data_IF_062558196134
#
_entry.id   IF_062558196134
#
_cell.length_a   1.000
_cell.length_b   1.000
_cell.length_c   1.000
_cell.angle_alpha   90.00
_cell.angle_beta   90.00
_cell.angle_gamma   90.00
#
_symmetry.space_group_name_H-M   'P 1'
#
loop_
_entity.id
_entity.type
_entity.pdbx_description
1 polymer ?
#
# COMPACT_ATOMS: atom_id res chain seq x y z
N UNK A 1 21.84 1.28 0.95
CA UNK A 1 21.91 1.10 -0.68
C UNK A 1 20.92 -0.34 -1.08
N UNK A 2 20.28 -0.22 -2.27
CA UNK A 2 19.66 -1.49 -2.98
C UNK A 2 20.66 -2.39 -3.02
N UNK A 3 20.58 -3.78 -2.20
CA UNK A 3 21.69 -4.89 -2.99
C UNK A 3 22.04 -5.49 -4.41
N UNK A 4 22.72 -6.52 -4.68
CA UNK A 4 23.11 -6.59 -5.96
C UNK A 4 22.02 -7.38 -7.11
N UNK A 5 20.20 -7.40 -6.19
CA UNK A 5 19.32 -7.54 -7.36
C UNK A 5 18.42 -6.33 -7.06
N UNK A 6 18.74 -5.34 -6.64
CA UNK A 6 18.03 -3.98 -6.77
C UNK A 6 16.99 -3.97 -5.70
N UNK A 7 17.37 -4.99 -4.59
CA UNK A 7 16.39 -4.78 -3.18
C UNK A 7 16.65 -4.58 -2.15
N UNK A 8 16.19 -3.16 -1.59
CA UNK A 8 16.67 -2.58 -0.12
C UNK A 8 16.61 -3.60 0.84
N UNK A 9 17.48 -4.51 1.65
CA UNK A 9 16.96 -4.79 2.49
C UNK A 9 16.42 -3.91 3.79
N UNK A 10 15.44 -4.34 4.74
CA UNK A 10 14.44 -3.96 5.63
C UNK A 10 15.15 -2.82 6.27
N UNK A 11 14.30 -1.97 6.84
CA UNK A 11 14.81 -0.59 7.82
C UNK A 11 15.87 0.10 6.66
N UNK A 12 14.97 1.30 6.30
CA UNK A 12 15.46 2.51 5.72
C UNK A 12 15.61 3.61 7.18
N UNK A 13 16.22 3.67 7.21
CA UNK A 13 16.43 5.04 8.52
C UNK A 13 15.87 5.95 7.68
N UNK A 14 14.75 6.01 8.32
CA UNK A 14 13.70 7.47 7.77
C UNK A 14 13.56 8.55 8.67
N UNK A 15 15.20 8.99 8.29
CA UNK A 15 15.64 10.20 8.63
C UNK A 15 14.96 11.44 8.28
N UNK A 16 13.70 12.31 8.90
CA UNK A 16 13.34 13.18 8.68
C UNK A 16 13.80 13.86 7.44
N UNK A 17 14.97 14.28 7.36
CA UNK A 17 15.73 15.47 6.59
C UNK A 17 16.44 14.48 5.28
N UNK A 18 16.38 12.95 5.73
CA UNK A 18 16.80 12.38 4.03
C UNK A 18 16.03 12.66 2.90
N UNK A 19 16.55 12.99 2.11
CA UNK A 19 15.90 13.69 0.85
C UNK A 19 15.21 12.25 -0.08
N UNK A 20 16.68 11.27 0.17
CA UNK A 20 16.44 10.15 -0.51
C UNK A 20 14.75 9.08 -0.56
N UNK A 21 14.66 9.28 1.10
CA UNK A 21 13.53 8.51 1.20
C UNK A 21 12.40 9.12 2.18
N UNK A 22 12.24 10.65 1.36
CA UNK A 22 11.15 11.82 1.74
C UNK A 22 9.68 11.00 2.11
N UNK A 23 9.53 10.10 0.97
CA UNK A 23 8.13 9.37 1.14
C UNK A 23 7.79 9.00 1.96
N UNK A 24 8.74 7.94 2.53
CA UNK A 24 8.76 7.20 3.64
C UNK A 24 8.47 7.52 4.72
N UNK A 25 9.53 8.79 5.03
CA UNK A 25 9.52 9.69 5.76
C UNK A 25 7.88 10.67 6.38
N UNK A 26 7.26 10.41 5.16
CA UNK A 26 5.56 11.14 5.26
C UNK A 26 5.03 10.69 5.69
N UNK A 27 4.85 9.30 5.59
CA UNK A 27 3.83 8.29 6.28
C UNK A 27 4.15 8.11 7.80
N UNK A 28 5.26 8.38 7.93
CA UNK A 28 6.01 7.89 9.31
C UNK A 28 5.59 9.04 10.60
N UNK A 29 5.11 9.11 11.52
CA UNK A 29 5.32 10.09 12.94
C UNK A 29 5.89 9.96 13.95
N UNK A 30 7.26 10.16 13.68
CA UNK A 30 8.00 9.75 14.77
C UNK A 30 7.88 10.39 16.09
N UNK A 31 7.28 11.43 16.34
CA UNK A 31 6.66 11.98 17.56
C UNK A 31 6.15 11.12 18.29
N UNK A 32 4.95 10.95 17.80
CA UNK A 32 3.79 10.32 17.51
C UNK A 32 3.85 8.77 17.42
N UNK A 33 4.17 8.55 17.15
CA UNK A 33 5.19 6.67 17.28
C UNK A 33 4.07 6.30 16.42
N UNK A 34 3.51 6.82 15.49
CA UNK A 34 2.24 6.20 14.55
C UNK A 34 2.99 6.05 13.17
N UNK A 35 2.14 5.47 12.52
CA UNK A 35 2.23 5.41 10.50
C UNK A 35 0.77 5.43 10.03
N UNK A 36 1.04 5.90 8.98
CA UNK A 36 0.06 5.58 7.91
C UNK A 36 -0.30 4.45 7.25
N UNK A 37 -1.47 3.83 7.27
CA UNK A 37 -1.31 2.00 6.99
C UNK A 37 -2.58 2.05 5.85
N UNK A 38 -3.01 0.94 5.10
CA UNK A 38 -3.90 0.77 4.25
C UNK A 38 -4.06 -1.01 4.55
N UNK A 39 -5.07 -1.27 5.26
CA UNK A 39 -5.22 -2.72 5.13
C UNK A 39 -6.91 -2.98 5.25
N UNK A 40 -7.25 -3.99 5.16
CA UNK A 40 -8.54 -4.46 5.33
C UNK A 40 -9.54 -3.92 6.42
N UNK A 41 -10.81 -3.43 6.41
CA UNK A 41 -11.89 -3.25 7.10
C UNK A 41 -12.06 -4.35 8.24
N UNK A 42 -11.45 -4.61 9.36
CA UNK A 42 -11.79 -5.20 10.74
C UNK A 42 -13.27 -6.40 10.21
N UNK A 43 -14.61 -5.35 9.98
CA UNK A 43 -15.98 -6.26 10.23
C UNK A 43 -16.42 -6.34 8.59
N UNK A 44 -15.00 -5.92 7.74
CA UNK A 44 -15.86 -5.95 6.36
C UNK A 44 -14.30 -6.13 5.09
N UNK A 45 -14.67 -7.30 4.87
CA UNK A 45 -13.18 -7.54 3.58
C UNK A 45 -13.13 -6.76 2.53
N UNK A 46 -14.56 -6.45 1.86
CA UNK A 46 -15.07 -5.99 0.87
C UNK A 46 -14.55 -4.17 0.90
N UNK A 47 -14.48 -4.09 2.27
CA UNK A 47 -14.21 -2.67 2.44
C UNK A 47 -12.60 -2.17 2.87
N UNK A 48 -11.79 -1.32 2.42
CA UNK A 48 -10.50 -0.89 2.64
C UNK A 48 -10.84 0.16 3.84
N UNK A 49 -9.28 0.02 4.78
CA UNK A 49 -9.54 1.44 5.69
C UNK A 49 -7.93 1.55 5.74
N UNK A 50 -8.07 2.95 5.78
CA UNK A 50 -6.23 3.93 5.75
C UNK A 50 -6.90 4.39 6.84
N UNK A 51 -6.00 4.19 8.06
CA UNK A 51 -5.65 4.11 9.38
C UNK A 51 -4.24 4.88 9.67
N UNK A 52 -4.06 5.91 11.33
CA UNK A 52 -2.96 6.03 11.66
C UNK A 52 -3.13 4.67 12.70
N UNK A 53 -1.63 4.10 12.88
CA UNK A 53 -1.66 2.86 13.73
C UNK A 53 -0.36 3.04 14.24
N UNK A 54 -0.07 3.07 16.06
CA UNK A 54 1.04 2.87 16.58
C UNK A 54 2.13 1.73 15.86
N UNK A 55 3.34 2.41 15.90
CA UNK A 55 4.50 1.75 15.14
C UNK A 55 4.70 0.43 16.10
N UNK A 56 4.42 0.14 17.47
CA UNK A 56 4.42 -0.87 18.30
C UNK A 56 3.80 -2.11 17.52
N UNK A 57 2.82 -1.53 16.82
CA UNK A 57 1.50 -2.64 15.86
C UNK A 57 2.25 -3.02 14.73
N UNK A 58 3.30 -2.54 14.57
CA UNK A 58 4.04 -2.75 13.20
C UNK A 58 5.04 -3.42 13.26
N UNK A 59 5.74 -4.12 14.67
CA UNK A 59 6.77 -4.44 14.80
C UNK A 59 7.01 -5.74 13.92
N UNK A 60 8.05 -6.12 13.64
CA UNK A 60 8.34 -6.97 12.91
C UNK A 60 7.99 -7.35 11.58
N UNK A 61 7.02 -6.62 11.21
CA UNK A 61 6.40 -6.86 9.89
C UNK A 61 6.87 -6.20 8.27
N UNK A 62 7.48 -6.95 7.75
CA UNK A 62 7.56 -6.27 6.12
C UNK A 62 6.61 -5.10 6.02
N UNK A 63 6.86 -3.95 5.35
CA UNK A 63 5.85 -2.99 4.93
C UNK A 63 6.30 -2.51 3.57
N UNK A 64 5.45 -2.11 2.96
CA UNK A 64 5.60 -1.97 0.86
C UNK A 64 5.16 -0.61 1.62
N UNK A 65 5.85 0.63 1.02
CA UNK A 65 5.36 1.58 0.82
C UNK A 65 4.43 1.56 -0.56
N UNK A 66 3.40 2.24 -0.72
CA UNK A 66 2.48 2.75 -1.96
C UNK A 66 2.60 4.42 -1.80
N UNK A 67 2.27 4.90 -3.51
CA UNK A 67 1.37 6.17 -3.33
C UNK A 67 1.96 6.68 -4.57
N UNK A 68 1.98 8.21 -4.76
CA UNK A 68 1.90 8.61 -5.87
C UNK A 68 3.21 8.91 -6.84
N UNK A 69 4.41 8.46 -5.75
CA UNK A 69 6.10 8.70 -6.50
C UNK A 69 6.55 7.10 -6.21
N UNK A 70 5.49 5.88 -6.20
CA UNK A 70 6.16 4.95 -5.78
C UNK A 70 5.61 3.58 -7.03
N UNK A 71 6.62 2.47 -7.59
CA UNK A 71 6.26 2.04 -8.83
C UNK A 71 5.30 2.60 -9.54
N UNK A 72 5.61 3.54 -9.95
CA UNK A 72 4.52 4.25 -11.40
C UNK A 72 3.40 4.49 -10.49
N UNK A 73 3.03 4.17 -9.37
CA UNK A 73 1.74 4.87 -9.16
C UNK A 73 0.55 4.23 -9.44
N UNK A 74 0.35 2.60 -9.49
CA UNK A 74 -0.81 2.10 -10.10
C UNK A 74 -2.36 1.92 -9.59
N UNK A 75 -2.02 2.30 -8.31
CA UNK A 75 -3.45 3.02 -7.63
C UNK A 75 -4.06 4.19 -7.59
N UNK A 76 -2.98 5.16 -8.40
CA UNK A 76 -3.40 6.47 -8.19
C UNK A 76 -3.79 7.43 -7.23
N UNK A 77 -3.04 7.03 -6.46
CA UNK A 77 -2.89 7.71 -5.20
C UNK A 77 -2.40 9.35 -5.08
N UNK A 78 -3.53 10.02 -5.05
CA UNK A 78 -2.84 11.68 -4.81
C UNK A 78 -2.71 12.34 -6.42
N UNK A 79 -1.64 13.28 -6.29
CA UNK A 79 -1.21 13.98 -7.80
C UNK A 79 0.20 14.58 -7.33
N UNK A 80 0.80 15.01 -7.99
CA UNK A 80 2.24 15.75 -7.99
C UNK A 80 2.06 16.63 -7.11
N UNK A 81 1.07 17.33 -7.30
CA UNK A 81 0.57 18.68 -6.66
C UNK A 81 0.59 17.90 -5.17
N UNK A 82 -0.17 17.16 -5.28
CA UNK A 82 -0.77 16.80 -3.42
C UNK A 82 -0.40 15.29 -3.65
N UNK A 83 0.91 14.92 -3.14
CA UNK A 83 1.09 13.39 -3.08
C UNK A 83 0.72 12.84 -1.86
N UNK A 84 0.34 11.16 -1.97
CA UNK A 84 0.04 10.71 -1.11
C UNK A 84 0.65 9.25 -0.85
N UNK A 85 0.85 8.79 -0.13
CA UNK A 85 1.59 7.83 0.01
C UNK A 85 0.84 6.70 1.41
N UNK A 86 1.14 5.59 1.65
CA UNK A 86 0.84 4.73 2.70
C UNK A 86 1.65 3.76 2.80
N UNK A 87 1.87 2.90 4.13
CA UNK A 87 1.92 1.77 4.25
C UNK A 87 1.48 0.26 4.38
N UNK A 88 1.65 -0.54 3.29
CA UNK A 88 0.89 -1.76 3.79
C UNK A 88 1.87 -3.17 4.15
N UNK A 89 1.14 -3.32 5.46
CA UNK A 89 1.56 -4.67 5.95
C UNK A 89 1.87 -5.72 5.11
N UNK A 90 2.73 -6.61 4.56
CA UNK A 90 3.05 -7.81 3.77
C UNK A 90 2.28 -8.65 4.37
N UNK A 91 1.37 -9.21 3.56
CA UNK A 91 0.50 -9.90 3.50
C UNK A 91 -0.65 -9.90 3.87
N UNK A 92 -1.03 -8.47 4.24
CA UNK A 92 -2.47 -8.03 4.58
C UNK A 92 -3.21 -8.21 3.28
N UNK A 93 -3.22 -8.08 2.46
CA UNK A 93 -4.04 -8.88 1.32
C UNK A 93 -3.60 -10.25 0.79
N UNK A 94 -4.51 -11.29 1.21
CA UNK A 94 -4.45 -12.39 0.84
C UNK A 94 -5.47 -12.62 -0.68
N UNK A 95 -4.70 -13.31 -1.22
CA UNK A 95 -5.54 -13.90 -2.23
C UNK A 95 -5.89 -15.33 -2.11
N UNK A 96 -7.59 -15.49 -2.41
CA UNK A 96 -8.60 -16.00 -1.80
C UNK A 96 -8.60 -17.36 -2.82
N UNK A 97 -8.69 -16.69 -4.21
CA UNK A 97 -9.24 -17.50 -5.38
C UNK A 97 -7.71 -17.67 -6.12
N UNK A 98 -6.67 -18.53 -5.64
CA UNK A 98 -5.56 -18.73 -6.16
C UNK A 98 -5.56 -19.79 -7.36
N UNK A 99 -4.65 -19.23 -8.84
CA UNK A 99 -4.48 -19.88 -9.82
C UNK A 99 -3.61 -21.29 -9.25
N UNK A 100 -3.68 -22.50 -10.02
CA UNK A 100 -2.64 -23.06 -9.99
C UNK A 100 -1.72 -22.91 -10.65
N UNK A 101 -0.25 -23.62 -10.34
CA UNK A 101 0.54 -23.42 -10.98
C UNK A 101 1.63 -23.97 -12.04
N UNK A 102 0.53 -23.62 -12.87
CA UNK A 102 0.34 -23.47 -14.66
C UNK A 102 0.35 -22.52 -15.36
N UNK A 103 1.36 -22.12 -15.80
CA UNK A 103 1.49 -21.07 -17.02
C UNK A 103 0.43 -20.73 -17.77
N UNK A 104 -0.66 -21.02 -18.28
CA UNK A 104 -1.61 -20.85 -18.61
C UNK A 104 -2.65 -20.91 -17.90
N UNK A 105 -2.75 -21.42 -16.35
CA UNK A 105 -3.83 -21.03 -15.64
C UNK A 105 -3.16 -19.24 -15.13
N UNK A 106 -1.84 -19.05 -14.92
CA UNK A 106 -1.75 -18.01 -14.28
C UNK A 106 -1.93 -16.92 -14.94
N UNK A 107 -1.57 -17.55 -16.36
CA UNK A 107 -1.66 -16.03 -17.32
C UNK A 107 -3.52 -16.03 -17.44
N UNK A 108 -4.00 -16.78 -17.57
CA UNK A 108 -5.97 -16.69 -17.42
C UNK A 108 -6.43 -15.97 -16.31
N UNK A 109 -5.57 -16.46 -15.38
CA UNK A 109 -6.26 -15.83 -14.06
C UNK A 109 -5.82 -14.48 -14.02
N UNK A 110 -4.53 -13.84 -14.52
CA UNK A 110 -3.48 -12.00 -14.32
C UNK A 110 -4.87 -11.43 -15.31
N UNK A 111 -4.97 -12.25 -16.32
CA UNK A 111 -6.12 -11.04 -17.32
C UNK A 111 -7.62 -11.20 -17.19
N UNK A 112 -8.29 -12.47 -16.86
CA UNK A 112 -9.43 -13.09 -16.82
C UNK A 112 -10.08 -12.36 -15.54
N UNK A 113 -9.20 -12.50 -14.25
CA UNK A 113 -9.95 -12.77 -12.37
C UNK A 113 -10.14 -11.38 -12.30
N UNK A 114 -10.90 -10.61 -11.67
CA UNK A 114 -10.65 -9.77 -10.74
C UNK A 114 -10.16 -9.54 -9.63
N UNK A 115 -9.63 -10.22 -9.31
CA UNK A 115 -8.45 -10.69 -7.85
C UNK A 115 -7.12 -10.89 -8.78
N UNK A 116 -7.37 -11.16 -9.89
CA UNK A 116 -6.14 -10.89 -10.55
C UNK A 116 -5.75 -9.85 -11.62
N UNK A 117 -6.32 -8.23 -10.85
CA UNK A 117 -5.99 -7.25 -11.18
C UNK A 117 -4.98 -6.56 -10.61
N UNK A 118 -3.58 -7.41 -10.28
CA UNK A 118 -2.57 -7.19 -9.29
C UNK A 118 -1.50 -7.11 -10.11
N UNK A 119 0.27 -6.66 -9.95
CA UNK A 119 0.84 -6.55 -10.34
C UNK A 119 1.53 -7.95 -10.05
N UNK A 120 1.83 -8.71 -9.26
CA UNK A 120 2.27 -9.94 -9.10
C UNK A 120 1.43 -10.87 -7.72
N UNK A 121 2.09 -11.99 -7.28
CA UNK A 121 1.71 -12.96 -6.02
C UNK A 121 2.75 -13.44 -5.57
N UNK A 122 2.56 -13.77 -4.32
CA UNK A 122 3.79 -14.06 -3.71
C UNK A 122 3.58 -14.94 -2.94
N UNK A 123 3.71 -16.13 -3.34
CA UNK A 123 3.96 -17.71 -1.91
C UNK A 123 4.81 -18.07 -1.14
N UNK A 124 4.30 -18.01 0.18
CA UNK A 124 5.35 -18.16 1.71
C UNK A 124 5.69 -20.00 1.40
N UNK A 125 6.37 -20.74 0.60
CA UNK A 125 6.94 -21.95 1.11
C UNK A 125 7.16 -22.69 2.83
N UNK A 126 7.22 -23.48 2.74
CA UNK A 126 7.01 -23.98 4.25
C UNK A 126 8.48 -24.36 5.23
N UNK A 127 9.32 -23.66 3.98
CA UNK A 127 10.47 -24.07 4.17
C UNK A 127 11.37 -22.24 4.63
N UNK A 128 10.38 -21.36 4.42
CA UNK A 128 10.89 -19.99 4.45
C UNK A 128 10.75 -18.97 2.72
N UNK A 129 10.98 -20.32 1.79
CA UNK A 129 11.37 -19.50 0.77
C UNK A 129 10.19 -18.72 0.60
N UNK A 130 10.37 -17.76 -0.07
CA UNK A 130 9.58 -16.35 -0.90
C UNK A 130 9.61 -16.87 -2.66
N UNK A 131 8.44 -17.13 -3.20
CA UNK A 131 8.59 -17.45 -4.80
C UNK A 131 7.22 -15.93 -5.43
N UNK A 132 7.64 -15.79 -6.56
CA UNK A 132 7.27 -14.12 -6.73
C UNK A 132 6.70 -14.48 -8.33
N UNK A 133 5.32 -14.16 -8.33
CA UNK A 133 5.34 -14.30 -10.13
C UNK A 133 4.89 -12.95 -10.36
N UNK A 134 4.95 -12.05 -11.44
CA UNK A 134 4.77 -10.60 -11.98
C UNK A 134 4.27 -10.93 -13.30
N UNK A 135 3.18 -9.80 -13.23
CA UNK A 135 2.33 -9.61 -14.87
C UNK A 135 3.71 -10.10 -15.98
N UNK A 136 4.58 -8.94 -16.00
CA UNK A 136 5.62 -9.20 -16.37
C UNK A 136 6.48 -10.23 -17.18
N UNK A 137 6.39 -11.35 -15.75
CA UNK A 137 7.01 -12.83 -16.76
C UNK A 137 5.99 -13.21 -17.02
N UNK A 138 5.01 -12.82 -17.23
CA UNK A 138 3.98 -13.43 -18.13
C UNK A 138 3.82 -13.34 -19.92
N UNK A 139 4.66 -11.98 -19.78
CA UNK A 139 4.39 -11.06 -21.05
C UNK A 139 3.55 -9.85 -20.73
N UNK A 140 2.43 -9.89 -19.88
CA UNK A 140 1.28 -8.85 -19.62
C UNK A 140 2.00 -7.71 -18.76
N UNK A 141 1.25 -6.44 -18.96
CA UNK A 141 2.02 -5.11 -19.04
C UNK A 141 1.66 -5.05 -17.52
N UNK A 142 2.14 -4.02 -17.00
CA UNK A 142 1.80 -3.36 -15.57
C UNK A 142 2.15 -1.42 -15.52
N UNK A 143 1.57 -0.78 -14.94
CA UNK A 143 0.68 -0.95 -14.38
C UNK A 143 -1.03 -1.36 -15.29
N UNK A 144 -2.04 -1.39 -14.98
CA UNK A 144 -2.95 -1.61 -15.70
C UNK A 144 -4.29 -0.51 -14.90
N UNK A 145 -4.77 -0.23 -16.09
CA UNK A 145 -5.99 0.85 -15.05
C UNK A 145 -7.06 0.87 -14.25
N UNK A 146 -7.70 -0.35 -14.02
CA UNK A 146 -8.06 -0.90 -13.24
C UNK A 146 -8.16 -1.71 -12.20
N UNK A 147 -6.53 -1.85 -11.09
CA UNK A 147 -6.69 -2.60 -10.22
C UNK A 147 -7.08 -3.60 -9.08
N UNK A 148 -7.28 -4.38 -8.92
CA UNK A 148 -8.18 -5.00 -7.92
C UNK A 148 -8.24 -4.00 -6.26
N UNK A 149 -7.37 -3.63 -5.88
CA UNK A 149 -7.24 -2.66 -4.87
C UNK A 149 -8.34 -1.20 -5.08
N UNK A 150 -8.38 -1.01 -6.32
CA UNK A 150 -9.24 0.25 -6.80
C UNK A 150 -10.78 -0.50 -6.62
N UNK A 151 -10.85 -1.69 -7.02
CA UNK A 151 -12.01 -1.87 -7.66
C UNK A 151 -13.18 -2.11 -5.92
N UNK A 152 -12.47 -1.76 -4.87
CA UNK A 152 -13.03 -1.35 -3.32
C UNK A 152 -13.47 -0.37 -2.92
N UNK A 153 -14.15 -0.02 -2.38
CA UNK A 153 -14.43 1.07 -1.28
C UNK A 153 -13.29 1.00 -0.11
N UNK A 154 -12.87 2.26 0.07
CA UNK A 154 -12.26 3.02 0.82
C UNK A 154 -12.78 3.47 2.41
N UNK A 155 -12.38 3.47 3.64
CA UNK A 155 -13.09 4.33 4.64
C UNK A 155 -11.73 5.39 4.91
N UNK A 156 -11.48 6.28 5.95
CA UNK A 156 -10.82 6.63 6.35
C UNK A 156 -11.37 6.88 7.96
N UNK A 157 -10.28 6.23 8.79
CA UNK A 157 -10.34 6.01 10.54
C UNK A 157 -8.85 6.48 10.64
N UNK A 158 -8.67 7.77 11.22
CA UNK A 158 -7.50 7.95 11.88
C UNK A 158 -7.66 8.32 13.19
N UNK A 159 -8.68 8.54 14.14
CA UNK A 159 -8.67 8.76 15.32
C UNK A 159 -7.54 9.33 16.17
N UNK A 160 -7.92 10.36 15.47
CA UNK A 160 -6.19 11.49 15.77
C UNK A 160 -6.98 12.74 16.79
N UNK A 161 -7.56 12.66 17.34
CA UNK A 161 -8.66 13.79 18.09
C UNK A 161 -7.88 14.19 19.29
N UNK A 162 -6.54 13.55 19.22
CA UNK A 162 -5.33 13.82 20.77
C UNK A 162 -3.98 14.74 20.18
N UNK A 163 -3.86 14.38 18.84
CA UNK A 163 -2.70 14.91 18.36
C UNK A 163 -2.68 16.44 17.26
N UNK A 164 -2.04 17.18 17.63
CA UNK A 164 -1.32 18.14 16.91
C UNK A 164 -0.15 18.08 16.03
N UNK A 165 -1.08 18.16 14.12
CA UNK A 165 0.13 17.96 13.32
C UNK A 165 0.43 18.87 12.44
N UNK A 166 1.39 19.24 12.25
CA UNK A 166 2.09 20.34 10.91
C UNK A 166 1.34 20.43 10.05
N UNK A 167 0.50 21.75 9.36
CA UNK A 167 -0.16 21.69 8.73
C UNK A 167 -0.10 21.17 7.40
N UNK A 168 1.35 20.78 6.91
CA UNK A 168 1.67 20.11 5.72
C UNK A 168 1.41 18.99 5.75
N UNK A 169 1.34 17.80 6.51
CA UNK A 169 2.10 16.82 6.86
C UNK A 169 0.84 15.70 6.29
N UNK A 170 0.75 14.51 6.15
CA UNK A 170 -0.57 14.02 5.55
C UNK A 170 -1.39 13.33 6.43
N UNK A 171 -0.93 13.24 7.91
CA UNK A 171 -1.84 12.64 8.82
C UNK A 171 -2.42 14.00 9.22
N UNK A 172 -2.34 15.49 8.96
CA UNK A 172 -3.11 16.63 9.05
C UNK A 172 -4.36 16.36 8.02
N UNK A 173 -3.69 16.22 6.99
CA UNK A 173 -4.89 16.13 5.61
C UNK A 173 -5.60 15.02 5.73
N UNK A 174 -5.29 13.76 6.22
CA UNK A 174 -5.84 12.62 6.46
C UNK A 174 -6.99 12.99 7.40
N UNK A 175 -6.55 13.76 8.43
CA UNK A 175 -7.82 14.29 10.13
C UNK A 175 -8.90 15.25 9.70
N UNK A 176 -8.42 15.52 8.42
CA UNK A 176 -9.66 16.51 7.88
C UNK A 176 -10.55 15.55 7.05
N UNK A 177 -10.48 14.60 6.65
CA UNK A 177 -11.43 13.58 5.74
C UNK A 177 -11.78 12.77 6.75
N UNK A 178 -11.49 12.67 7.73
CA UNK A 178 -12.01 11.40 9.20
C UNK A 178 -13.21 11.13 9.01
N UNK A 179 -13.41 9.94 8.88
CA UNK A 179 -14.76 8.55 8.42
C UNK A 179 -15.33 9.43 7.63
N UNK A 180 -14.73 10.12 6.34
CA UNK A 180 -15.36 10.13 5.20
C UNK A 180 -14.93 8.26 4.32
N UNK A 181 -15.70 7.90 3.42
CA UNK A 181 -15.79 6.98 2.15
C UNK A 181 -15.77 7.39 0.77
N UNK A 182 -14.99 6.69 0.37
CA UNK A 182 -14.58 6.94 -0.71
C UNK A 182 -14.65 5.42 -1.66
N UNK A 183 -15.21 5.53 -2.76
CA UNK A 183 -15.96 4.69 -3.97
C UNK A 183 -14.56 3.55 -4.61
N UNK A 184 -13.49 4.29 -4.65
CA UNK A 184 -11.63 3.75 -4.69
C UNK A 184 -10.58 4.57 -4.42
N UNK A 185 -9.65 3.73 -3.82
CA UNK A 185 -8.36 4.25 -3.86
C UNK A 185 -8.08 5.76 -4.04
N UNK A 186 -7.97 5.52 -6.25
CA UNK A 186 -7.72 7.45 -6.34
C UNK A 186 -8.70 8.02 -6.60
N UNK A 187 -9.92 7.44 -5.22
CA UNK A 187 -10.77 8.85 -5.74
C UNK A 187 -10.48 9.48 -4.21
N UNK A 188 -9.68 9.28 -3.31
CA UNK A 188 -9.39 10.17 -2.18
C UNK A 188 -8.79 11.47 -2.64
N UNK A 189 -9.75 12.93 -2.40
CA UNK A 189 -8.61 14.11 -2.79
C UNK A 189 -8.65 15.21 -1.53
N UNK A 190 -7.24 15.13 -1.54
CA UNK A 190 -6.81 16.13 0.09
C UNK A 190 -7.39 17.33 -0.57
N UNK A 191 -7.83 17.90 -0.02
CA UNK A 191 -8.12 19.59 -0.05
C UNK A 191 -7.11 20.39 0.54
N UNK A 192 -6.58 21.28 0.28
CA UNK A 192 -5.57 21.96 0.90
C UNK A 192 -6.36 23.11 1.39
#
# INVERSE_FOLDING_TARGET
MPDENGHIPGWVPVEKNNKQYCWHSSVVHYEFEIALVLKHHPDDPNLLEISAVPLSDLLEQTLELIGTNINGNPYGLGSKKHPLHLLIPHGAFQIRNLPTLKHSDLLSWFEGCREGKIEGIVWHCSDGCLIKVHRHHLGLCWPIADTYLNSKPVVINMNLNKYSFDTKCLFNHFSKIDHQKFSRLKDITLDV
#
